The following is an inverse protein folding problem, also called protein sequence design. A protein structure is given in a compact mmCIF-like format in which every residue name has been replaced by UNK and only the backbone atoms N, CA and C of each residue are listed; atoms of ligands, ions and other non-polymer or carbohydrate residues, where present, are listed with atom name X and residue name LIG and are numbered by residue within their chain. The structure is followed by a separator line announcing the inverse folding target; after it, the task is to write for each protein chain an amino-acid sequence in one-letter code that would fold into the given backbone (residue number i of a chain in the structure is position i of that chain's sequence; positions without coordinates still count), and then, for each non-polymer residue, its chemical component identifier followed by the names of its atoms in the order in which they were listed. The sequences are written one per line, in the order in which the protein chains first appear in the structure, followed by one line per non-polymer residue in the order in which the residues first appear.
data_IF_338900305517
#
_entry.id   IF_338900305517
#
_cell.length_a   1.000
_cell.length_b   1.000
_cell.length_c   1.000
_cell.angle_alpha   90.00
_cell.angle_beta   90.00
_cell.angle_gamma   90.00
#
_symmetry.space_group_name_H-M   'P 1'
#
loop_
_entity.id
_entity.type
_entity.pdbx_description
1 polymer ?
#
# COMPACT_ATOMS: atom_id res chain seq x y z
N UNK A 1 -25.13 -3.62 -7.74
CA UNK A 1 -24.92 -1.28 -7.94
C UNK A 1 -23.68 -1.86 -7.34
N UNK A 2 -23.14 -0.61 -8.42
CA UNK A 2 -22.05 -0.21 -7.80
C UNK A 2 -22.24 1.55 -7.39
N UNK A 3 -21.80 2.12 -6.70
CA UNK A 3 -21.62 3.68 -5.99
C UNK A 3 -21.23 4.20 -7.29
N UNK A 4 -21.51 5.15 -7.71
CA UNK A 4 -21.25 6.54 -8.48
C UNK A 4 -21.87 7.58 -8.30
N UNK A 5 -20.21 8.21 -8.24
CA UNK A 5 -20.45 10.12 -7.90
C UNK A 5 -20.04 10.83 -9.32
N UNK A 6 -21.30 11.56 -9.52
CA UNK A 6 -21.63 12.47 -9.88
C UNK A 6 -21.37 14.02 -9.80
N UNK A 7 -21.40 14.86 -10.91
CA UNK A 7 -21.51 15.81 -10.94
C UNK A 7 -22.30 16.48 -12.20
N UNK A 8 -23.39 17.35 -11.84
CA UNK A 8 -24.33 17.51 -12.60
C UNK A 8 -24.65 19.26 -12.53
N UNK A 9 -24.89 20.11 -13.62
CA UNK A 9 -25.54 21.15 -13.93
C UNK A 9 -27.32 21.14 -13.98
N UNK A 10 -28.18 21.96 -13.38
CA UNK A 10 -28.98 22.12 -13.05
C UNK A 10 -29.84 22.92 -15.10
N UNK A 11 -30.76 21.89 -15.48
CA UNK A 11 -30.89 22.64 -16.69
C UNK A 11 -31.43 24.29 -16.64
N UNK A 12 -31.68 24.46 -15.67
CA UNK A 12 -32.48 25.76 -15.48
C UNK A 12 -30.83 26.42 -15.24
N UNK A 13 -29.94 26.56 -14.43
CA UNK A 13 -28.92 27.37 -13.91
C UNK A 13 -27.73 26.39 -13.89
N UNK A 14 -26.83 26.69 -15.57
CA UNK A 14 -25.98 26.07 -15.67
C UNK A 14 -24.85 26.55 -14.46
N UNK A 15 -24.65 27.33 -13.98
CA UNK A 15 -23.57 28.28 -12.74
C UNK A 15 -23.96 27.21 -11.71
N UNK A 16 -24.94 26.09 -11.60
CA UNK A 16 -25.34 25.62 -10.24
C UNK A 16 -24.98 24.34 -10.30
N UNK A 17 -23.51 23.83 -9.65
CA UNK A 17 -23.31 23.00 -9.88
C UNK A 17 -23.92 21.92 -8.55
N UNK A 18 -24.27 20.67 -9.35
CA UNK A 18 -24.53 19.87 -7.81
C UNK A 18 -24.04 18.28 -8.04
N UNK A 19 -23.29 18.03 -6.99
CA UNK A 19 -22.51 16.62 -6.70
C UNK A 19 -23.23 15.59 -5.38
N UNK A 20 -23.12 14.43 -6.00
CA UNK A 20 -24.40 13.42 -5.70
C UNK A 20 -23.26 12.56 -5.42
N UNK A 21 -24.42 10.88 -4.53
CA UNK A 21 -23.89 10.10 -4.99
C UNK A 21 -24.99 9.51 -5.18
N UNK A 22 -25.17 8.15 -6.53
CA UNK A 22 -26.00 7.17 -7.20
C UNK A 22 -25.65 6.27 -7.18
N UNK A 23 -26.68 5.06 -6.61
CA UNK A 23 -26.33 3.56 -6.93
C UNK A 23 -26.38 3.11 -7.51
N UNK A 24 -25.85 2.79 -9.35
CA UNK A 24 -26.63 1.88 -10.58
C UNK A 24 -25.97 1.15 -10.57
N UNK A 25 -25.97 0.38 -11.87
CA UNK A 25 -25.29 -1.01 -12.21
C UNK A 25 -24.74 -0.73 -13.29
N UNK A 26 -24.61 0.68 -14.06
CA UNK A 26 -23.81 1.03 -15.06
C UNK A 26 -23.80 2.46 -15.47
N UNK A 27 -23.13 3.01 -16.01
CA UNK A 27 -22.72 4.53 -16.29
C UNK A 27 -24.41 5.03 -16.96
N UNK A 28 -24.67 4.47 -17.62
CA UNK A 28 -26.16 4.33 -18.65
C UNK A 28 -26.88 4.77 -17.71
N UNK A 29 -26.63 4.01 -16.63
CA UNK A 29 -28.22 4.05 -15.67
C UNK A 29 -28.41 5.13 -14.75
N UNK A 30 -26.75 5.96 -14.39
CA UNK A 30 -26.57 7.05 -14.13
C UNK A 30 -27.08 8.41 -14.76
N UNK A 31 -26.97 8.35 -16.15
CA UNK A 31 -27.09 9.69 -16.84
C UNK A 31 -28.93 9.40 -17.22
N UNK A 32 -29.32 8.18 -17.17
CA UNK A 32 -31.24 7.87 -17.14
C UNK A 32 -31.53 8.56 -16.20
N UNK A 33 -31.03 8.37 -14.59
CA UNK A 33 -31.43 8.83 -13.66
C UNK A 33 -31.15 10.28 -13.17
N UNK A 34 -30.17 10.88 -13.80
CA UNK A 34 -30.11 12.35 -13.39
C UNK A 34 -30.95 13.07 -14.48
N UNK A 35 -31.30 12.31 -15.80
CA UNK A 35 -31.96 12.95 -16.40
C UNK A 35 -33.40 13.26 -15.93
N UNK A 36 -34.28 12.61 -15.98
CA UNK A 36 -35.36 12.00 -14.82
C UNK A 36 -35.60 13.34 -13.86
N UNK A 37 -34.21 13.89 -13.08
CA UNK A 37 -34.17 14.86 -12.32
C UNK A 37 -33.88 16.35 -13.02
N UNK A 38 -34.20 16.42 -14.24
CA UNK A 38 -33.70 17.41 -14.90
C UNK A 38 -32.23 18.03 -14.40
N UNK A 39 -31.32 17.18 -14.57
CA UNK A 39 -29.52 17.45 -14.31
C UNK A 39 -28.84 16.76 -15.36
N UNK A 40 -27.92 17.84 -15.44
CA UNK A 40 -26.89 17.58 -17.13
C UNK A 40 -25.43 16.70 -16.53
N UNK A 41 -25.70 15.66 -16.78
CA UNK A 41 -24.01 15.20 -16.22
C UNK A 41 -22.47 16.25 -16.67
N UNK A 42 -21.82 16.41 -16.17
CA UNK A 42 -20.68 16.93 -16.62
C UNK A 42 -19.78 15.73 -16.03
N UNK A 43 -19.39 15.04 -15.07
CA UNK A 43 -18.72 14.19 -14.43
C UNK A 43 -19.13 12.98 -14.11
N UNK A 44 -19.45 11.89 -14.30
CA UNK A 44 -19.70 10.72 -13.42
C UNK A 44 -18.30 9.63 -13.40
N UNK A 45 -18.36 8.90 -12.04
CA UNK A 45 -17.12 8.65 -11.68
C UNK A 45 -17.58 7.27 -10.89
N UNK A 46 -17.20 6.71 -11.91
CA UNK A 46 -17.44 4.97 -10.82
C UNK A 46 -16.73 4.39 -9.91
N UNK A 47 -17.18 4.52 -8.34
CA UNK A 47 -17.19 3.92 -7.33
C UNK A 47 -16.34 2.73 -7.53
N UNK A 48 -15.03 2.45 -7.24
CA UNK A 48 -14.81 0.86 -7.85
C UNK A 48 -15.86 -0.30 -6.55
N UNK A 49 -15.99 -1.57 -7.55
CA UNK A 49 -16.96 -2.38 -6.57
C UNK A 49 -16.43 -2.20 -5.28
N UNK A 50 -17.51 -2.89 -4.19
CA UNK A 50 -17.10 -3.30 -2.86
C UNK A 50 -16.36 -3.96 -2.73
N UNK A 51 -14.88 -4.19 -3.03
CA UNK A 51 -13.57 -5.62 -3.54
C UNK A 51 -12.69 -4.85 -3.07
N UNK A 52 -12.42 -3.60 -2.11
CA UNK A 52 -11.35 -3.08 -2.04
C UNK A 52 -11.36 -1.64 -1.37
N UNK A 53 -11.23 -1.48 0.23
CA UNK A 53 -11.64 -0.53 1.16
C UNK A 53 -9.91 0.07 1.14
N UNK A 54 -10.08 1.41 0.23
CA UNK A 54 -8.98 2.03 0.47
C UNK A 54 -9.12 2.94 0.99
N UNK A 55 -9.48 2.85 2.36
CA UNK A 55 -9.57 3.63 3.58
C UNK A 55 -8.32 3.45 4.26
N UNK A 56 -7.21 4.18 3.72
CA UNK A 56 -6.08 4.37 4.99
C UNK A 56 -5.01 4.09 4.16
N UNK A 57 -4.53 3.89 2.43
CA UNK A 57 -3.61 4.10 2.21
C UNK A 57 -2.55 5.48 2.60
N UNK A 58 -1.86 5.47 3.56
CA UNK A 58 -1.12 6.47 3.88
C UNK A 58 0.57 5.73 3.00
N UNK A 59 0.94 6.89 2.40
CA UNK A 59 2.44 6.51 2.02
C UNK A 59 3.31 6.09 3.00
N UNK A 60 3.93 4.78 3.09
CA UNK A 60 4.73 3.93 3.75
C UNK A 60 5.91 4.97 3.93
N UNK A 61 6.80 5.79 5.13
CA UNK A 61 7.98 6.59 5.06
C UNK A 61 8.73 5.82 5.26
N UNK A 62 9.60 6.73 3.99
CA UNK A 62 11.54 5.84 4.20
C UNK A 62 11.63 5.50 5.34
N UNK A 63 11.24 6.23 6.76
CA UNK A 63 11.85 6.39 7.57
C UNK A 63 11.26 4.61 8.56
N UNK A 64 10.21 4.49 7.94
CA UNK A 64 9.32 3.02 8.94
C UNK A 64 10.77 1.91 8.17
N UNK A 65 10.69 1.68 6.76
CA UNK A 65 11.28 0.76 6.15
C UNK A 65 13.08 0.39 7.04
N UNK A 66 13.01 1.79 7.38
CA UNK A 66 14.72 1.52 8.07
C UNK A 66 14.65 0.79 9.46
N UNK A 67 13.16 1.34 10.23
CA UNK A 67 13.46 1.11 11.39
C UNK A 67 12.97 -0.67 11.48
N UNK A 68 11.88 -1.12 10.22
CA UNK A 68 11.59 -2.39 10.35
C UNK A 68 12.60 -3.68 10.06
N UNK A 69 13.41 -3.18 8.81
CA UNK A 69 14.85 -3.76 8.51
C UNK A 69 15.78 -3.67 9.69
N UNK A 70 15.73 -2.78 10.36
CA UNK A 70 16.94 -2.90 11.48
C UNK A 70 16.31 -3.82 12.93
N UNK A 71 14.84 -3.90 12.95
CA UNK A 71 14.43 -4.48 14.01
C UNK A 71 14.55 -6.26 13.63
N UNK A 72 13.99 -6.28 12.14
CA UNK A 72 13.65 -7.65 11.41
C UNK A 72 14.99 -8.55 11.77
N UNK A 73 16.50 -7.37 11.27
CA UNK A 73 17.86 -7.62 11.31
C UNK A 73 18.17 -8.50 12.72
N UNK A 74 17.86 -7.40 13.73
CA UNK A 74 18.39 -8.15 15.65
C UNK A 74 17.66 -8.94 15.81
N UNK A 75 16.55 -9.59 14.89
CA UNK A 75 15.36 -10.24 15.37
C UNK A 75 15.90 -11.69 15.01
N UNK A 76 16.28 -11.47 13.68
CA UNK A 76 16.71 -12.85 13.08
C UNK A 76 18.06 -13.43 13.59
N UNK A 77 18.90 -12.10 13.90
CA UNK A 77 20.85 -12.20 14.06
C UNK A 77 20.17 -13.04 15.68
N UNK A 78 19.43 -12.80 16.31
CA UNK A 78 19.15 -13.61 17.72
C UNK A 78 18.18 -14.85 17.81
N UNK A 79 18.05 -15.57 16.56
CA UNK A 79 17.70 -17.03 16.19
C UNK A 79 15.99 -16.53 16.22
N UNK A 80 15.66 -15.64 16.32
CA UNK A 80 14.06 -15.49 16.18
C UNK A 80 13.54 -15.98 14.96
N UNK A 81 12.59 -16.82 14.98
CA UNK A 81 11.99 -17.23 13.80
C UNK A 81 11.29 -16.20 12.47
N UNK A 82 11.47 -16.17 11.67
CA UNK A 82 11.04 -15.12 10.63
C UNK A 82 9.38 -14.48 10.72
N UNK A 83 8.80 -15.47 10.67
CA UNK A 83 7.36 -15.53 10.82
C UNK A 83 6.66 -14.93 12.26
N UNK A 84 7.88 -15.21 13.30
CA UNK A 84 7.49 -14.73 14.39
C UNK A 84 7.91 -12.95 14.70
N UNK A 85 8.76 -12.90 13.86
CA UNK A 85 9.85 -11.45 13.78
C UNK A 85 8.80 -10.82 13.16
N UNK A 86 8.19 -11.16 11.91
CA UNK A 86 7.34 -10.13 11.18
C UNK A 86 5.93 -10.24 11.51
N UNK A 87 5.35 -10.75 12.37
CA UNK A 87 4.08 -10.74 12.85
C UNK A 87 4.18 -9.90 14.58
N UNK A 88 5.03 -9.84 14.97
CA UNK A 88 5.45 -8.97 16.33
C UNK A 88 6.09 -7.43 15.29
N UNK A 89 6.40 -7.46 14.12
CA UNK A 89 6.56 -6.35 13.62
C UNK A 89 5.23 -5.56 13.12
N UNK A 90 4.73 -6.43 12.63
CA UNK A 90 3.19 -5.79 12.04
C UNK A 90 2.55 -5.71 13.48
N UNK A 91 1.98 -6.22 14.18
CA UNK A 91 1.66 -5.45 15.52
C UNK A 91 1.84 -4.19 16.10
N UNK A 92 3.31 -3.99 15.87
CA UNK A 92 3.99 -2.56 16.42
C UNK A 92 3.76 -1.44 15.61
N UNK A 93 3.64 -1.74 14.19
CA UNK A 93 3.80 -0.99 12.87
C UNK A 93 2.70 0.26 13.12
N UNK A 94 3.24 1.49 13.50
CA UNK A 94 2.31 2.33 13.95
C UNK A 94 1.36 2.64 12.35
N UNK A 95 2.25 2.72 11.59
CA UNK A 95 1.30 3.45 10.00
C UNK A 95 0.37 1.93 9.97
N UNK A 96 -0.55 2.36 9.02
CA UNK A 96 -1.82 1.45 9.19
C UNK A 96 -1.55 1.28 7.36
N UNK A 97 -1.06 1.69 6.28
CA UNK A 97 -0.82 1.02 5.25
C UNK A 97 0.46 -0.22 5.15
N UNK A 98 1.44 0.56 6.24
CA UNK A 98 2.84 -0.69 6.26
C UNK A 98 1.93 -1.75 7.14
N UNK A 99 1.21 -1.66 8.06
CA UNK A 99 0.63 -2.74 8.83
C UNK A 99 0.05 -3.63 7.96
N UNK A 100 -0.56 -3.27 6.69
CA UNK A 100 -1.45 -3.96 6.18
C UNK A 100 -0.57 -4.81 5.16
N UNK A 101 0.77 -4.16 4.97
CA UNK A 101 1.58 -4.58 3.53
C UNK A 101 1.77 -5.68 4.68
N UNK A 102 2.53 -5.60 5.57
CA UNK A 102 3.07 -6.53 6.72
C UNK A 102 2.61 -7.90 7.16
N UNK A 103 1.72 -7.87 7.29
CA UNK A 103 -0.06 -8.50 7.16
C UNK A 103 -0.03 -9.32 5.94
N UNK A 104 -0.35 -8.54 5.06
CA UNK A 104 0.00 -9.53 3.53
C UNK A 104 1.10 -10.46 3.45
N UNK A 105 2.48 -9.73 3.61
CA UNK A 105 3.38 -10.58 3.70
C UNK A 105 3.69 -11.69 4.20
N UNK A 106 3.25 -11.87 5.69
CA UNK A 106 2.94 -12.62 6.89
C UNK A 106 1.74 -13.84 5.51
N UNK A 107 0.83 -13.46 5.60
CA UNK A 107 -0.17 -14.80 4.91
C UNK A 107 0.18 -15.30 3.88
N UNK A 108 1.15 -14.33 2.90
CA UNK A 108 1.87 -15.18 2.01
C UNK A 108 2.74 -15.79 2.00
N UNK A 109 3.41 -15.98 3.13
CA UNK A 109 4.33 -16.91 3.69
C UNK A 109 3.94 -17.89 4.29
N UNK A 110 2.75 -17.70 5.32
CA UNK A 110 1.86 -18.63 5.76
C UNK A 110 1.56 -19.55 4.65
N UNK A 111 1.38 -19.35 3.07
CA UNK A 111 0.86 -19.76 2.24
C UNK A 111 1.82 -20.92 1.12
N UNK A 112 2.97 -20.50 1.66
CA UNK A 112 4.35 -21.49 1.07
C UNK A 112 5.27 -20.54 0.71
N UNK A 113 4.49 -19.06 0.14
CA UNK A 113 5.59 -18.56 -0.41
C UNK A 113 6.60 -18.05 0.23
N UNK A 114 7.83 -17.77 -0.97
CA UNK A 114 9.11 -17.49 -0.14
C UNK A 114 9.25 -15.53 0.28
N UNK A 115 9.99 -15.72 0.78
CA UNK A 115 10.12 -14.18 1.71
C UNK A 115 10.67 -13.11 0.55
N UNK A 116 11.32 -13.66 -0.38
CA UNK A 116 11.56 -12.35 -1.31
C UNK A 116 10.52 -12.34 -1.90
N UNK A 117 10.00 -13.12 -2.43
CA UNK A 117 8.64 -13.30 -3.50
C UNK A 117 7.70 -12.60 -2.66
N UNK A 118 7.33 -12.62 -1.72
CA UNK A 118 6.26 -12.11 -0.64
C UNK A 118 6.44 -10.38 -0.91
N UNK A 119 7.85 -10.24 -0.42
CA UNK A 119 8.08 -8.59 -0.83
C UNK A 119 7.73 -8.27 -2.04
N UNK A 120 8.65 -8.93 -2.98
CA UNK A 120 8.17 -8.08 -4.18
C UNK A 120 6.85 -7.58 -5.35
N UNK A 121 5.81 -7.73 -4.05
CA UNK A 121 3.93 -7.53 -4.33
C UNK A 121 3.98 -6.15 -4.06
N UNK A 122 5.33 -5.98 -3.42
CA UNK A 122 5.35 -4.21 -2.82
C UNK A 122 6.24 -3.35 -3.21
N UNK A 123 6.27 -3.13 -4.25
CA UNK A 123 7.98 -2.66 -5.18
C UNK A 123 8.26 -1.34 -4.73
N UNK A 124 6.79 -0.31 -4.44
CA UNK A 124 6.67 0.97 -3.77
C UNK A 124 7.44 0.91 -2.15
N UNK A 125 7.45 0.07 -1.81
CA UNK A 125 8.45 -0.18 -0.22
C UNK A 125 9.39 -0.78 -1.09
N UNK A 126 9.72 -2.05 -0.85
CA UNK A 126 10.62 -3.21 -0.98
C UNK A 126 10.88 -2.65 -2.41
N UNK A 127 12.27 -1.64 -2.97
CA UNK A 127 12.77 -1.87 -4.34
C UNK A 127 13.35 -3.20 -4.94
N UNK A 128 13.21 -3.14 -6.08
CA UNK A 128 14.51 -4.22 -6.44
C UNK A 128 15.50 -4.94 -5.96
N UNK A 129 16.34 -4.01 -5.39
CA UNK A 129 17.71 -4.32 -4.82
C UNK A 129 17.39 -5.14 -3.69
N UNK A 130 16.40 -4.45 -2.98
CA UNK A 130 15.53 -5.26 -1.27
C UNK A 130 15.61 -6.38 -1.68
N UNK A 131 14.72 -6.54 -2.17
CA UNK A 131 13.99 -7.82 -3.02
C UNK A 131 15.02 -8.96 -3.44
N UNK A 132 15.63 -8.58 -4.23
CA UNK A 132 16.83 -9.19 -4.74
C UNK A 132 17.76 -9.96 -3.91
N UNK A 133 17.97 -8.67 -3.06
CA UNK A 133 19.10 -9.56 -2.02
C UNK A 133 18.23 -10.57 -1.05
N UNK A 134 16.72 -9.68 -0.60
CA UNK A 134 15.97 -10.89 0.21
C UNK A 134 16.30 -12.51 -0.25
N UNK A 135 15.94 -12.43 -1.33
CA UNK A 135 15.85 -13.90 -2.50
C UNK A 135 17.01 -14.60 -2.38
N UNK A 136 17.78 -13.73 -2.50
CA UNK A 136 19.52 -14.76 -2.41
C UNK A 136 20.00 -14.87 -1.36
N UNK A 137 20.00 -13.96 -0.13
CA UNK A 137 19.87 -14.54 1.45
C UNK A 137 19.09 -15.86 1.78
N UNK A 138 17.69 -16.15 1.14
CA UNK A 138 16.68 -17.26 0.99
C UNK A 138 17.21 -18.18 0.62
N UNK A 139 17.57 -18.03 -0.53
CA UNK A 139 18.25 -19.15 -1.14
C UNK A 139 19.18 -20.07 -0.83
N UNK A 140 20.35 -19.24 -0.07
CA UNK A 140 21.56 -19.85 -0.20
C UNK A 140 21.84 -19.67 1.98
N UNK A 141 20.61 -19.68 2.42
CA UNK A 141 20.56 -19.83 3.75
C UNK A 141 21.32 -18.62 4.77
N UNK A 142 21.11 -17.78 4.23
CA UNK A 142 22.36 -16.55 4.78
C UNK A 142 21.48 -15.21 4.76
N UNK A 143 19.84 -15.43 5.62
CA UNK A 143 19.28 -13.95 5.38
C UNK A 143 19.72 -13.57 6.65
N UNK A 144 19.92 -13.72 7.95
CA UNK A 144 20.99 -13.02 8.86
C UNK A 144 21.95 -11.83 8.62
N UNK A 145 22.67 -12.40 7.76
CA UNK A 145 24.46 -11.45 6.85
C UNK A 145 23.14 -10.30 5.72
N UNK A 146 22.31 -10.98 5.20
CA UNK A 146 21.23 -10.36 4.15
C UNK A 146 20.84 -9.32 5.05
N UNK A 147 20.17 -9.46 5.92
CA UNK A 147 19.42 -8.66 6.99
C UNK A 147 20.23 -7.63 7.49
N UNK A 148 21.36 -8.19 8.04
CA UNK A 148 22.38 -6.88 8.66
C UNK A 148 22.98 -5.83 7.06
N UNK A 149 22.82 -6.48 6.33
CA UNK A 149 23.67 -5.75 4.89
C UNK A 149 22.43 -4.45 4.50
N UNK A 150 21.56 -5.20 4.74
CA UNK A 150 20.45 -4.05 3.99
C UNK A 150 20.00 -2.86 5.25
N UNK A 151 20.30 -3.52 6.32
CA UNK A 151 19.78 -2.33 7.37
C UNK A 151 20.69 -1.49 7.60
N UNK A 152 21.79 -1.64 7.55
CA UNK A 152 22.81 -0.69 7.20
C UNK A 152 22.79 0.16 5.61
N UNK A 153 22.57 -1.02 4.82
CA UNK A 153 22.01 0.01 3.33
C UNK A 153 21.16 1.06 3.53
N UNK A 154 19.94 0.70 4.11
CA UNK A 154 18.58 1.78 4.50
C UNK A 154 18.89 2.85 5.24
N UNK A 155 19.89 2.60 6.22
CA UNK A 155 20.24 3.50 7.19
C UNK A 155 21.47 4.64 6.53
N UNK A 156 22.16 4.40 6.15
CA UNK A 156 22.97 5.34 4.96
C UNK A 156 22.23 6.02 3.35
N UNK A 157 21.03 5.27 3.17
CA UNK A 157 20.31 6.11 1.98
C UNK A 157 19.27 6.93 2.97
N UNK A 158 18.79 6.54 3.80
CA UNK A 158 18.04 7.51 4.58
C UNK A 158 18.94 8.93 4.98
N UNK A 159 20.31 8.68 5.71
CA UNK A 159 21.14 9.76 5.70
C UNK A 159 20.92 10.33 4.12
N UNK A 160 21.46 9.74 3.50
CA UNK A 160 21.66 10.82 2.17
C UNK A 160 20.80 11.34 1.87
N UNK A 161 19.50 10.94 2.03
CA UNK A 161 18.18 11.53 1.76
C UNK A 161 17.98 12.58 2.29
N UNK A 162 18.12 12.87 3.81
CA UNK A 162 17.84 13.63 4.72
C UNK A 162 19.02 15.15 4.26
N UNK A 163 20.57 14.64 4.00
CA UNK A 163 21.06 15.68 3.79
C UNK A 163 20.97 16.67 2.19
N UNK A 164 20.28 16.02 1.22
CA UNK A 164 19.92 16.40 -0.18
C UNK A 164 18.22 17.14 0.16
N UNK A 165 18.02 16.98 0.99
CA UNK A 165 16.49 17.52 1.62
C UNK A 165 16.72 18.25 2.47
N UNK A 166 18.00 18.70 3.35
CA UNK A 166 17.99 19.86 3.93
C UNK A 166 19.09 21.11 3.54
N UNK A 167 19.42 20.31 2.26
CA UNK A 167 20.44 21.77 1.39
C UNK A 167 19.26 22.40 -0.08
#
# INVERSE_FOLDING_TARGET
MAKFTYTATAATNPAKIITGEIEANSREDVVSSLGKQHLNPVSIKEGKKAGGLSLGGGKVKSDELVIFTRQLSAMIGAGVPLLRSLNSLAEHAENPAFKRILNSVLADIQGGAGFGEALEKYPKVFGDVYVNMVKAGESAGILDEILKRLATQQEKNATIRKKVKSA
#
